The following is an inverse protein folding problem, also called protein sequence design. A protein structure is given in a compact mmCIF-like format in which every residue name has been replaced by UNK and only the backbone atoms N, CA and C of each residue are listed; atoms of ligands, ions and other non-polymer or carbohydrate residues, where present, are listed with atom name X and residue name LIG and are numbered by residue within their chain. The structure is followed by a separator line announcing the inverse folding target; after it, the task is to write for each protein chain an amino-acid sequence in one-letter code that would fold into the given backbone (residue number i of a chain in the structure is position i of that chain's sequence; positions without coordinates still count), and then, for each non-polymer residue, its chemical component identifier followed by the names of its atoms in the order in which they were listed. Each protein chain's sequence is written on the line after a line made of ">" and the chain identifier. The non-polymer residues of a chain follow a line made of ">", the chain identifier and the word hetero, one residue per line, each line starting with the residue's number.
data_IF_605818952873
#
_entry.id   IF_605818952873
#
_cell.length_a   1.000
_cell.length_b   1.000
_cell.length_c   1.000
_cell.angle_alpha   90.00
_cell.angle_beta   90.00
_cell.angle_gamma   90.00
#
_symmetry.space_group_name_H-M   'P 1'
#
loop_
_entity.id
_entity.type
_entity.pdbx_description
1 polymer ?
#
# COMPACT_ATOMS: atom_id res chain seq x y z
N UNK A 1 -8.27 9.74 5.87
CA UNK A 1 -7.32 10.80 5.02
C UNK A 1 -8.00 12.13 4.76
N UNK A 2 -9.44 12.11 4.11
CA UNK A 2 -10.00 12.84 3.59
C UNK A 2 -10.22 13.93 4.76
N UNK A 3 -11.29 13.03 5.99
CA UNK A 3 -11.26 14.15 7.07
C UNK A 3 -10.34 14.54 7.53
N UNK A 4 -9.04 14.00 8.11
CA UNK A 4 -7.89 14.57 8.37
C UNK A 4 -7.64 15.51 7.71
N UNK A 5 -7.29 15.46 6.07
CA UNK A 5 -6.63 16.88 5.12
C UNK A 5 -8.12 17.90 5.35
N UNK A 6 -9.37 17.54 5.27
CA UNK A 6 -10.37 18.88 5.60
C UNK A 6 -9.82 19.46 7.03
N UNK A 7 -9.82 18.79 8.25
CA UNK A 7 -9.20 19.40 9.46
C UNK A 7 -8.30 20.15 9.65
N UNK A 8 -7.48 19.99 8.84
CA UNK A 8 -5.77 20.77 8.43
C UNK A 8 -5.94 21.78 7.94
N UNK A 9 -6.87 21.94 6.99
CA UNK A 9 -7.41 22.84 5.53
C UNK A 9 -8.19 23.99 6.75
N UNK A 10 -9.33 23.29 7.33
CA UNK A 10 -10.00 24.32 7.95
C UNK A 10 -9.51 25.27 9.52
N UNK A 11 -8.25 24.48 9.84
CA UNK A 11 -7.38 24.72 11.19
C UNK A 11 -6.28 26.28 10.24
N UNK A 12 -6.35 25.50 9.71
CA UNK A 12 -5.23 26.78 8.97
C UNK A 12 -5.30 28.12 8.50
N UNK A 13 -4.98 29.38 9.20
CA UNK A 13 -5.41 30.64 8.68
C UNK A 13 -4.57 30.72 7.71
N UNK A 14 -5.01 30.40 6.28
CA UNK A 14 -5.07 30.85 4.65
C UNK A 14 -5.35 32.11 5.12
N UNK A 15 -4.24 33.41 4.46
CA UNK A 15 -4.46 34.59 3.87
C UNK A 15 -4.62 34.54 2.60
N UNK A 16 -5.86 35.41 2.18
CA UNK A 16 -6.08 35.67 1.32
C UNK A 16 -6.28 35.06 -0.11
N UNK A 17 -7.41 33.81 0.02
CA UNK A 17 -8.19 33.28 -1.43
C UNK A 17 -9.45 33.83 -1.26
N UNK A 18 -9.79 34.31 -2.39
CA UNK A 18 -11.04 34.47 -2.84
C UNK A 18 -12.40 33.51 -2.78
N UNK A 19 -11.73 32.11 -2.03
CA UNK A 19 -12.85 31.27 -2.14
C UNK A 19 -12.92 30.78 -0.51
N UNK A 20 -13.86 30.65 -0.44
CA UNK A 20 -14.56 29.55 1.72
C UNK A 20 -13.48 28.78 1.74
N UNK A 21 -13.25 28.19 2.83
CA UNK A 21 -12.58 27.11 3.29
C UNK A 21 -13.46 26.11 2.83
N UNK A 22 -14.65 26.33 2.76
CA UNK A 22 -15.41 25.57 2.53
C UNK A 22 -15.23 24.65 1.18
N UNK A 23 -15.41 26.00 -0.34
CA UNK A 23 -15.45 25.48 -1.33
C UNK A 23 -13.78 24.45 -1.53
N UNK A 24 -13.07 25.10 -0.97
CA UNK A 24 -11.05 24.85 -1.07
C UNK A 24 -11.36 23.30 -0.88
N UNK A 25 -11.71 23.34 0.67
CA UNK A 25 -12.11 21.89 0.56
C UNK A 25 -12.61 20.84 0.09
N UNK A 26 -14.06 21.33 -0.97
CA UNK A 26 -14.75 20.93 -1.97
C UNK A 26 -13.65 20.37 -2.99
N UNK A 27 -13.26 21.31 -3.57
CA UNK A 27 -12.15 20.97 -5.00
C UNK A 27 -10.92 20.39 -4.23
N UNK A 28 -10.30 20.17 -3.54
CA UNK A 28 -8.93 19.20 -2.57
C UNK A 28 -10.11 17.72 -2.74
N UNK A 29 -11.29 17.68 -1.89
CA UNK A 29 -12.01 16.28 -1.84
C UNK A 29 -11.99 15.66 -3.46
N UNK A 30 -12.42 16.60 -4.37
CA UNK A 30 -12.68 16.11 -6.06
C UNK A 30 -11.75 15.70 -6.10
N UNK A 31 -10.36 16.19 -6.02
CA UNK A 31 -9.19 16.04 -6.96
C UNK A 31 -8.56 14.18 -5.84
N UNK A 32 -9.24 14.53 -4.41
CA UNK A 32 -8.68 12.78 -4.31
C UNK A 32 -9.34 12.38 -4.69
N UNK A 33 -10.61 12.62 -4.34
CA UNK A 33 -11.88 11.59 -5.17
C UNK A 33 -11.55 10.68 -6.43
N UNK A 34 -11.49 11.65 -7.35
CA UNK A 34 -10.82 11.06 -8.57
C UNK A 34 -9.36 10.81 -9.02
N UNK A 35 -8.64 10.59 -7.96
CA UNK A 35 -7.17 10.65 -7.83
C UNK A 35 -7.56 9.03 -7.22
N UNK A 36 -8.16 8.98 -6.52
CA UNK A 36 -8.19 7.52 -5.73
C UNK A 36 -8.91 6.41 -7.10
N UNK A 37 -10.23 7.09 -8.04
CA UNK A 37 -10.50 6.32 -8.87
C UNK A 37 -9.90 5.87 -9.94
N UNK A 38 -9.16 6.44 -10.19
CA UNK A 38 -7.78 6.06 -11.63
C UNK A 38 -6.82 5.36 -10.73
N UNK A 39 -6.45 5.56 -9.49
CA UNK A 39 -5.24 4.62 -8.68
C UNK A 39 -5.65 3.57 -8.12
N UNK A 40 -7.17 3.60 -7.58
CA UNK A 40 -7.61 1.99 -7.15
C UNK A 40 -7.81 1.01 -7.47
N UNK A 41 -6.60 0.34 -8.21
CA UNK A 41 -6.67 -0.93 -8.66
C UNK A 41 -7.21 -1.74 -7.40
N UNK A 42 -7.62 -3.47 -8.38
CA UNK A 42 -7.73 -4.17 -7.74
C UNK A 42 -6.67 -5.07 -6.77
N UNK A 43 -5.60 -4.74 -7.53
CA UNK A 43 -4.09 -5.21 -6.63
C UNK A 43 -3.71 -4.09 -5.53
N UNK A 44 -4.44 -3.03 -5.42
CA UNK A 44 -4.57 -1.73 -4.09
C UNK A 44 -5.24 -2.65 -3.50
N UNK A 45 -6.45 -2.93 -3.81
CA UNK A 45 -7.77 -3.34 -2.80
C UNK A 45 -7.60 -4.50 -2.00
N UNK A 46 -6.46 -5.40 -2.62
CA UNK A 46 -5.82 -6.90 -2.38
C UNK A 46 -4.44 -6.19 -1.28
N UNK A 47 -4.07 -5.27 -1.60
CA UNK A 47 -2.78 -5.00 -0.65
C UNK A 47 -3.44 -4.67 0.74
N UNK A 48 -4.65 -3.57 0.52
CA UNK A 48 -4.65 -2.92 1.77
C UNK A 48 -5.81 -3.86 2.64
N UNK A 49 -6.46 -5.19 1.76
CA UNK A 49 -6.96 -6.01 2.68
C UNK A 49 -6.25 -6.90 3.43
N UNK A 50 -4.95 -7.05 2.81
CA UNK A 50 -3.87 -8.17 3.16
C UNK A 50 -2.77 -7.53 4.59
N UNK A 51 -3.05 -6.17 4.80
CA UNK A 51 -2.16 -5.16 5.40
C UNK A 51 -2.97 -5.67 7.32
N UNK A 52 -2.05 -6.20 7.90
CA UNK A 52 -2.98 -6.52 9.17
C UNK A 52 -3.06 -5.41 10.21
N UNK A 53 -2.54 -4.38 10.58
CA UNK A 53 -2.51 -2.63 11.09
C UNK A 53 -4.63 -2.79 10.56
N UNK A 54 -4.78 -2.92 10.02
CA UNK A 54 -6.02 -2.09 9.55
C UNK A 54 -7.09 -3.32 9.99
N UNK A 55 -7.10 -4.07 10.71
CA UNK A 55 -7.86 -5.14 11.68
C UNK A 55 -7.59 -4.96 13.48
N UNK A 56 -6.26 -4.10 13.72
CA UNK A 56 -5.90 -4.15 15.19
C UNK A 56 -6.81 -3.05 15.49
N UNK A 57 -7.10 -3.25 16.85
CA UNK A 57 -7.83 -2.07 18.02
C UNK A 57 -7.21 -0.98 17.79
N UNK A 58 -6.27 -0.92 17.96
CA UNK A 58 -5.45 0.57 17.89
C UNK A 58 -5.57 1.57 16.64
N UNK A 59 -5.98 1.04 15.43
CA UNK A 59 -5.96 2.03 14.56
C UNK A 59 -7.79 1.70 14.09
N UNK A 60 -8.44 0.81 14.15
CA UNK A 60 -10.42 0.89 14.19
C UNK A 60 -10.80 2.14 15.45
N UNK A 61 -9.77 2.34 16.05
CA UNK A 61 -9.91 3.22 17.32
C UNK A 61 -9.36 4.69 17.42
N UNK A 62 -8.37 4.68 16.53
CA UNK A 62 -7.32 5.69 17.07
C UNK A 62 -7.41 6.55 15.94
N UNK A 63 -8.61 7.32 15.43
CA UNK A 63 -9.10 8.21 15.06
C UNK A 63 -10.34 9.02 15.21
N UNK A 64 -10.19 10.41 14.51
CA UNK A 64 -11.58 11.02 15.00
C UNK A 64 -12.77 10.75 14.58
N UNK A 65 -13.14 9.80 13.46
CA UNK A 65 -13.86 9.06 12.76
C UNK A 65 -13.20 7.47 12.65
N UNK A 66 -15.09 6.71 13.18
CA UNK A 66 -15.20 5.35 12.89
C UNK A 66 -14.69 4.66 11.73
N UNK A 67 -13.84 4.08 11.96
CA UNK A 67 -12.73 3.28 11.19
C UNK A 67 -13.61 1.99 11.28
N UNK A 68 -13.44 1.98 9.84
CA UNK A 68 -13.95 0.08 9.56
C UNK A 68 -12.77 -0.57 8.86
N UNK A 69 -12.61 -2.19 9.17
CA UNK A 69 -11.67 -2.99 8.76
C UNK A 69 -12.06 -3.28 7.20
N UNK A 70 -11.48 -3.69 6.33
CA UNK A 70 -11.11 -3.48 5.04
C UNK A 70 -12.30 -4.56 4.57
N UNK A 71 -12.51 -5.71 5.13
CA UNK A 71 -13.62 -6.53 4.60
C UNK A 71 -14.93 -5.85 4.46
N UNK A 72 -15.10 -5.16 5.60
CA UNK A 72 -16.43 -4.62 5.69
C UNK A 72 -16.21 -3.44 4.49
N UNK A 73 -15.79 -2.96 3.35
CA UNK A 73 -16.11 -1.80 2.78
C UNK A 73 -16.12 -2.99 1.16
N UNK A 74 -17.39 -2.45 0.31
CA UNK A 74 -17.71 -2.92 -0.56
C UNK A 74 -17.17 -2.74 -1.72
N UNK A 75 -16.41 -1.63 -1.95
CA UNK A 75 -15.51 -1.36 -3.27
C UNK A 75 -14.10 -2.00 -2.83
N UNK A 76 -13.32 -2.18 -1.60
CA UNK A 76 -12.21 -3.10 -1.06
C UNK A 76 -12.39 -4.31 -1.25
N UNK A 77 -13.93 -4.94 -0.82
CA UNK A 77 -14.19 -6.16 -1.23
C UNK A 77 -13.74 -6.59 -2.44
N UNK A 78 -14.67 -5.99 -3.55
CA UNK A 78 -15.13 -6.70 -4.64
C UNK A 78 -13.61 -6.56 -5.27
N UNK A 79 -12.88 -5.30 -4.90
CA UNK A 79 -11.20 -4.98 -5.88
C UNK A 79 -10.87 -6.72 -5.42
N UNK A 80 -10.44 -7.03 -3.92
CA UNK A 80 -9.58 -7.84 -3.76
C UNK A 80 -10.24 -9.26 -4.38
N UNK A 81 -11.58 -9.39 -4.34
CA UNK A 81 -12.06 -10.81 -4.98
C UNK A 81 -11.63 -10.83 -6.46
N UNK A 82 -11.93 -9.60 -7.12
CA UNK A 82 -11.50 -9.82 -8.71
C UNK A 82 -9.42 -9.94 -8.28
N UNK A 83 -9.37 -9.06 -7.82
CA UNK A 83 -7.62 -9.62 -7.42
C UNK A 83 -7.25 -11.33 -7.54
N UNK A 84 -7.90 -11.49 -6.93
CA UNK A 84 -7.75 -12.83 -6.56
C UNK A 84 -8.27 -13.94 -7.54
N UNK A 85 -9.42 -13.50 -7.97
CA UNK A 85 -10.11 -14.20 -9.37
C UNK A 85 -8.87 -14.42 -10.40
N UNK A 86 -8.02 -13.01 -10.61
CA UNK A 86 -7.04 -13.08 -11.26
C UNK A 86 -5.50 -13.44 -10.88
N UNK A 87 -5.59 -14.26 -9.95
CA UNK A 87 -3.86 -14.19 -9.67
C UNK A 87 -4.57 -16.04 -9.42
N UNK A 88 -5.57 -16.61 -8.76
CA UNK A 88 -5.73 -17.88 -8.63
C UNK A 88 -6.65 -18.37 -10.06
N UNK A 89 -6.38 -18.89 -10.48
CA UNK A 89 -7.25 -19.53 -12.01
C UNK A 89 -7.28 -20.89 -11.26
N UNK A 90 -6.87 -21.48 -11.01
CA UNK A 90 -7.41 -22.46 -10.25
C UNK A 90 -8.73 -22.90 -9.07
N UNK A 91 -9.74 -23.66 -8.74
CA UNK A 91 -10.83 -23.17 -8.36
C UNK A 91 -10.73 -23.75 -6.85
N UNK A 92 -9.71 -24.91 -6.38
CA UNK A 92 -9.66 -25.19 -5.53
C UNK A 92 -8.07 -24.18 -4.40
N UNK A 93 -7.51 -23.77 -5.49
CA UNK A 93 -6.42 -22.59 -4.50
C UNK A 93 -7.09 -21.42 -4.41
N UNK A 94 -8.07 -21.04 -5.38
CA UNK A 94 -9.08 -19.89 -4.87
C UNK A 94 -10.06 -19.98 -3.64
N UNK A 95 -11.15 -20.84 -3.32
CA UNK A 95 -11.21 -21.20 -2.20
C UNK A 95 -10.51 -21.30 -0.74
N UNK A 96 -9.49 -21.85 -1.38
CA UNK A 96 -8.60 -22.06 0.14
C UNK A 96 -7.67 -20.67 0.76
N UNK A 97 -7.76 -19.91 -0.79
CA UNK A 97 -7.19 -18.51 -0.31
C UNK A 97 -8.40 -17.34 0.26
N UNK A 98 -9.17 -17.61 -0.27
CA UNK A 98 -10.74 -16.95 0.47
C UNK A 98 -11.50 -17.40 1.66
N UNK A 99 -11.13 -18.65 2.56
CA UNK A 99 -11.46 -19.31 3.62
C UNK A 99 -10.22 -19.25 4.76
N UNK A 100 -8.83 -18.96 4.18
CA UNK A 100 -7.79 -18.53 4.79
C UNK A 100 -8.00 -16.93 5.33
N UNK A 101 -8.42 -16.13 4.37
CA UNK A 101 -8.31 -14.91 4.19
C UNK A 101 -10.21 -14.50 5.20
N UNK A 102 -10.90 -15.17 5.02
CA UNK A 102 -11.77 -14.85 5.95
C UNK A 102 -11.76 -15.36 7.57
N UNK A 103 -10.65 -16.14 7.99
CA UNK A 103 -10.31 -16.47 9.09
C UNK A 103 -9.07 -15.49 9.60
N UNK A 104 -8.51 -14.97 8.39
CA UNK A 104 -7.38 -13.87 8.63
C UNK A 104 -8.26 -12.24 9.15
N UNK A 105 -9.25 -12.23 8.38
CA UNK A 105 -9.94 -10.70 8.48
C UNK A 105 -10.82 -10.38 10.01
N UNK A 106 -11.79 -11.59 10.43
CA UNK A 106 -12.64 -12.16 11.84
C UNK A 106 -11.16 -12.23 12.88
N UNK A 107 -10.09 -12.51 12.53
CA UNK A 107 -9.33 -13.09 13.68
C UNK A 107 -9.61 -14.31 14.32
N UNK A 108 -10.02 -15.48 13.24
CA UNK A 108 -10.41 -16.75 13.89
C UNK A 108 -9.55 -17.82 13.53
N UNK A 109 -9.88 -18.94 13.97
CA UNK A 109 -9.39 -20.15 13.03
C UNK A 109 -7.76 -20.42 13.35
N UNK A 110 -7.39 -20.28 12.12
CA UNK A 110 -5.93 -20.38 12.32
C UNK A 110 -5.17 -19.08 12.37
N UNK A 111 -5.70 -17.74 12.38
CA UNK A 111 -5.53 -15.99 13.22
C UNK A 111 -5.95 -15.97 14.09
N UNK A 112 -6.44 -17.33 15.29
CA UNK A 112 -7.23 -16.45 16.40
C UNK A 112 -6.32 -16.13 17.36
N UNK A 113 -5.26 -16.47 17.44
CA UNK A 113 -4.03 -16.92 18.30
C UNK A 113 -4.15 -15.22 19.06
N UNK A 114 -3.64 -15.26 20.41
CA UNK A 114 -3.33 -13.66 21.40
C UNK A 114 -2.76 -13.33 20.36
N UNK A 115 -1.38 -14.18 20.75
CA UNK A 115 0.06 -13.40 19.79
C UNK A 115 -0.67 -12.69 18.59
N UNK A 116 -1.06 -13.63 17.53
CA UNK A 116 -1.36 -13.09 16.30
C UNK A 116 -2.28 -11.32 15.93
N UNK A 117 -3.22 -11.95 17.40
CA UNK A 117 -4.39 -10.47 17.18
C UNK A 117 -3.40 -9.47 17.50
N UNK A 118 -2.39 -9.27 18.78
CA UNK A 118 -1.45 -8.19 19.24
C UNK A 118 -1.33 -7.42 18.54
N UNK A 119 -0.10 -8.85 18.09
CA UNK A 119 1.14 -8.11 16.71
C UNK A 119 0.66 -7.51 15.75
N UNK A 120 -1.06 -7.46 15.32
CA UNK A 120 -1.34 -6.85 14.04
C UNK A 120 -1.50 -5.58 14.21
N UNK A 121 -1.34 -4.90 15.20
CA UNK A 121 -0.78 -3.16 15.11
C UNK A 121 0.90 -3.15 15.71
N UNK A 122 1.00 -4.07 16.06
CA UNK A 122 2.87 -3.48 16.57
C UNK A 122 3.91 -4.06 15.78
N UNK A 123 3.57 -5.09 14.94
CA UNK A 123 4.44 -5.87 13.56
C UNK A 123 3.82 -4.55 12.37
N UNK A 124 5.69 -4.39 11.93
CA UNK A 124 5.30 -4.36 9.82
C UNK A 124 4.66 -5.36 9.51
N UNK A 125 3.55 -5.13 8.49
CA UNK A 125 2.81 -6.58 7.96
C UNK A 125 3.35 -7.35 7.24
N UNK A 126 4.60 -7.04 6.83
CA UNK A 126 5.36 -8.34 6.27
C UNK A 126 5.83 -9.03 6.99
N UNK A 127 6.73 -8.38 8.16
CA UNK A 127 7.20 -9.06 9.60
C UNK A 127 6.10 -9.88 10.21
N UNK A 128 4.74 -9.62 10.08
CA UNK A 128 3.58 -10.14 10.75
C UNK A 128 3.16 -11.53 9.79
N UNK A 129 3.23 -11.17 8.39
CA UNK A 129 2.96 -12.49 7.62
C UNK A 129 4.19 -13.32 7.31
N UNK A 130 5.40 -13.38 7.92
CA UNK A 130 6.23 -14.57 8.12
C UNK A 130 6.22 -15.16 9.17
N UNK A 131 5.96 -14.34 10.44
CA UNK A 131 5.49 -14.94 11.62
C UNK A 131 4.16 -15.86 11.83
N UNK A 132 2.91 -15.11 11.13
CA UNK A 132 1.89 -15.89 11.49
C UNK A 132 1.45 -16.32 10.57
N UNK A 133 1.71 -16.33 9.33
CA UNK A 133 1.26 -16.63 7.70
C UNK A 133 1.32 -18.19 7.59
N UNK A 134 2.18 -18.98 8.68
CA UNK A 134 2.68 -20.07 8.21
C UNK A 134 1.51 -21.50 7.85
N UNK A 135 0.79 -20.79 8.15
CA UNK A 135 -0.25 -22.10 8.51
C UNK A 135 -1.41 -22.10 7.12
N UNK A 136 -1.05 -21.04 5.95
CA UNK A 136 -1.77 -20.79 5.01
C UNK A 136 -0.50 -20.29 3.87
N UNK A 137 0.37 -21.08 3.75
CA UNK A 137 1.49 -20.45 2.73
C UNK A 137 0.85 -20.31 1.52
N UNK A 138 -0.25 -20.15 0.50
CA UNK A 138 -0.67 -19.21 -0.34
C UNK A 138 -0.50 -18.02 -0.55
N UNK A 139 -1.98 -17.82 0.97
CA UNK A 139 -1.91 -16.49 1.47
C UNK A 139 -0.88 -15.71 1.52
N UNK A 140 -0.25 -16.37 2.59
CA UNK A 140 0.83 -15.35 3.17
C UNK A 140 2.12 -15.05 1.53
N UNK A 141 2.60 -16.23 0.99
CA UNK A 141 3.36 -15.76 -0.06
C UNK A 141 2.68 -14.46 -1.00
N UNK A 142 1.57 -14.64 -1.11
CA UNK A 142 0.85 -13.38 -1.34
C UNK A 142 1.19 -12.18 -0.98
N UNK A 143 0.61 -12.46 -0.11
CA UNK A 143 0.92 -11.00 1.33
C UNK A 143 1.91 -10.62 1.15
N UNK A 144 3.49 -11.67 1.37
CA UNK A 144 4.50 -10.52 1.62
C UNK A 144 5.02 -10.25 0.37
N UNK A 145 4.55 -10.83 -0.74
CA UNK A 145 5.08 -10.39 -1.90
C UNK A 145 4.55 -8.57 -2.71
N UNK A 146 3.09 -8.87 -2.23
CA UNK A 146 2.58 -7.46 -1.79
C UNK A 146 2.17 -6.18 -1.22
N UNK A 147 2.42 -6.71 0.10
CA UNK A 147 3.42 -5.94 0.97
C UNK A 147 4.67 -5.27 1.14
N UNK A 148 5.49 -6.30 0.21
CA UNK A 148 7.21 -5.62 -0.02
C UNK A 148 7.09 -4.78 -1.09
N UNK A 149 5.95 -4.47 -2.21
CA UNK A 149 6.51 -3.54 -3.14
C UNK A 149 6.51 -1.91 -2.18
N UNK A 150 6.44 -1.27 -3.00
CA UNK A 150 7.14 0.04 -2.97
C UNK A 150 6.09 0.62 -3.55
N UNK A 151 5.17 1.56 -3.10
CA UNK A 151 3.84 2.43 -2.92
C UNK A 151 4.28 3.20 -4.07
N UNK A 152 5.20 4.10 -4.48
CA UNK A 152 5.30 4.75 -5.55
C UNK A 152 6.56 3.85 -6.77
N UNK A 153 6.76 4.83 -8.06
CA UNK A 153 7.64 4.54 -8.99
C UNK A 153 8.75 5.42 -9.09
N UNK A 154 8.70 6.60 -8.07
CA UNK A 154 9.27 7.59 -7.39
C UNK A 154 10.77 7.04 -7.48
N UNK A 155 11.09 6.41 -6.80
CA UNK A 155 12.87 5.92 -6.74
C UNK A 155 13.12 5.42 -7.92
N UNK A 156 12.49 4.71 -8.84
CA UNK A 156 12.75 4.28 -10.25
C UNK A 156 12.50 5.91 -10.90
N UNK A 157 12.31 6.86 -11.09
CA UNK A 157 11.84 7.74 -11.61
C UNK A 157 13.20 8.86 -11.10
N UNK A 158 13.54 9.25 -10.12
CA UNK A 158 15.16 9.48 -9.55
C UNK A 158 16.17 8.43 -10.33
N UNK A 159 16.28 7.37 -10.40
CA UNK A 159 16.68 6.95 -11.10
C UNK A 159 17.10 6.79 -12.58
N UNK A 160 16.05 7.00 -13.20
CA UNK A 160 15.50 7.58 -14.76
C UNK A 160 16.67 8.77 -14.96
N UNK A 161 16.75 10.09 -14.16
CA UNK A 161 17.45 11.00 -14.30
C UNK A 161 18.79 10.83 -14.27
N UNK A 162 19.45 9.69 -13.13
CA UNK A 162 20.56 9.98 -13.04
C UNK A 162 21.14 8.70 -14.39
N UNK A 163 20.43 7.79 -14.47
CA UNK A 163 20.59 6.91 -15.64
C UNK A 163 20.34 7.77 -17.29
N UNK A 164 19.94 8.50 -17.86
CA UNK A 164 19.83 9.56 -18.73
C UNK A 164 20.61 10.45 -18.70
N UNK A 165 21.46 11.18 -17.41
CA UNK A 165 22.61 11.85 -17.27
C UNK A 165 23.88 11.46 -17.65
N UNK A 166 24.15 9.84 -17.53
CA UNK A 166 25.34 8.94 -17.75
C UNK A 166 25.01 8.64 -18.93
N UNK A 167 23.70 7.96 -19.89
CA UNK A 167 23.56 7.75 -20.50
C UNK A 167 23.50 8.72 -21.74
N UNK A 168 23.74 10.26 -21.95
CA UNK A 168 23.37 11.03 -22.66
C UNK A 168 23.94 11.07 -23.93
N UNK A 169 24.28 11.50 -24.73
CA UNK A 169 24.35 11.64 -26.20
C UNK A 169 25.92 11.74 -26.24
N UNK A 170 25.99 12.62 -25.76
CA UNK A 170 27.64 13.39 -24.87
C UNK A 170 28.31 11.71 -24.88
N UNK A 171 27.92 11.11 -23.92
CA UNK A 171 28.65 10.11 -23.65
C UNK A 171 28.34 8.58 -24.45
N UNK A 172 27.80 8.49 -25.48
CA UNK A 172 27.55 7.35 -26.16
C UNK A 172 28.30 6.12 -26.17
N UNK A 173 29.34 6.53 -26.14
CA UNK A 173 30.75 4.99 -26.07
C UNK A 173 30.40 4.15 -24.89
N UNK A 174 29.50 4.50 -23.95
CA UNK A 174 29.30 3.62 -22.90
C UNK A 174 28.87 2.21 -22.68
N UNK A 175 29.14 1.32 -22.62
CA UNK A 175 28.72 0.04 -22.70
C UNK A 175 27.20 -0.05 -22.02
N UNK A 176 26.25 -0.78 -22.29
CA UNK A 176 25.17 -0.46 -21.28
C UNK A 176 25.26 -1.16 -20.36
N UNK A 177 25.90 -2.12 -20.25
CA UNK A 177 26.51 -2.91 -18.88
C UNK A 177 27.42 -2.22 -17.69
N UNK A 178 27.91 -1.47 -18.28
CA UNK A 178 28.51 -0.51 -17.14
C UNK A 178 27.93 0.75 -17.08
N UNK A 179 26.60 1.38 -17.73
CA UNK A 179 25.91 2.51 -17.34
C UNK A 179 26.03 1.86 -16.01
N UNK A 180 24.44 0.88 -16.15
CA UNK A 180 23.80 0.09 -14.82
C UNK A 180 24.69 -0.12 -14.09
N UNK A 181 26.07 -0.52 -13.62
CA UNK A 181 26.97 -1.15 -13.15
C UNK A 181 27.38 1.28 -11.98
N UNK A 182 27.53 1.41 -12.88
CA UNK A 182 27.35 2.87 -12.48
C UNK A 182 26.54 3.72 -11.97
N UNK A 183 25.25 3.49 -12.36
CA UNK A 183 23.83 3.82 -11.90
C UNK A 183 23.55 2.79 -10.34
N UNK A 184 23.89 1.45 -10.89
CA UNK A 184 23.64 1.37 -8.81
C UNK A 184 24.74 1.40 -7.99
N UNK A 185 26.06 1.87 -8.58
CA UNK A 185 27.34 2.25 -7.93
C UNK A 185 26.75 3.66 -6.82
N UNK A 186 26.55 4.80 -7.97
CA UNK A 186 26.28 6.04 -7.79
C UNK A 186 24.95 6.31 -6.62
N UNK A 187 24.08 5.43 -7.27
CA UNK A 187 22.55 5.11 -6.07
C UNK A 187 22.88 4.71 -4.88
N UNK A 188 23.61 3.48 -4.63
CA UNK A 188 23.75 3.45 -3.54
C UNK A 188 24.40 3.74 -2.87
N UNK A 189 25.61 4.45 -3.35
CA UNK A 189 26.51 5.70 -2.51
C UNK A 189 26.01 6.76 -2.01
N UNK A 190 24.87 7.57 -2.60
CA UNK A 190 24.04 8.64 -2.38
C UNK A 190 23.31 7.95 -0.99
N UNK A 191 22.99 6.23 -0.66
CA UNK A 191 21.93 5.91 0.27
C UNK A 191 22.79 5.83 1.37
N UNK A 192 23.60 5.21 1.33
CA UNK A 192 25.30 5.28 2.61
C UNK A 192 25.72 6.54 3.28
N UNK A 193 25.72 7.83 2.30
CA UNK A 193 26.20 9.08 2.45
C UNK A 193 25.22 10.08 3.40
N UNK A 194 23.69 9.09 3.32
CA UNK A 194 22.63 9.79 3.92
C UNK A 194 22.54 9.55 5.31
#
# INVERSE_FOLDING_TARGET
>A
MIESVRSIILQSECPEYETSPEAFCGIIQDILVSRWDKNCTPLHCLAHSLNPKYYSHEWLNGGPSRRFPPHMDGEISQGRKDALRWIFQDRASLDEVEDAFAEFSIGSGRFGGYDVIRDRGAKKPYSWWANHGTTSPPLQQLAMRLLSQVTSSSCCERNWSTYGNLCSVKKSRLEQSRAETMVYVYTNLRLIYR
#
